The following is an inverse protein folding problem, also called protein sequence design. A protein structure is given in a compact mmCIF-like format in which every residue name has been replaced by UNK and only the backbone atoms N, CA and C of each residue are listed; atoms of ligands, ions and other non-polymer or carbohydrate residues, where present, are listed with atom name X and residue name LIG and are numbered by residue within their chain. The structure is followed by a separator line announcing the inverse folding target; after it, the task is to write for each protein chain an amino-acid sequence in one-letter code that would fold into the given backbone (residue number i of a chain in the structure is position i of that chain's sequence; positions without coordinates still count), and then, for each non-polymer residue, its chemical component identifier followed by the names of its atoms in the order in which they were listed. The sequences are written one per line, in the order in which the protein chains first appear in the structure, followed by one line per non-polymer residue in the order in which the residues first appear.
data_IF_760158104231
#
_entry.id   IF_760158104231
#
_cell.length_a   1.000
_cell.length_b   1.000
_cell.length_c   1.000
_cell.angle_alpha   90.00
_cell.angle_beta   90.00
_cell.angle_gamma   90.00
#
_symmetry.space_group_name_H-M   'P 1'
#
loop_
_entity.id
_entity.type
_entity.pdbx_description
1 polymer ?
#
# COMPACT_ATOMS: atom_id res chain seq x y z
N UNK A 1 -12.03 -7.52 -5.24
CA UNK A 1 -10.65 -8.08 -4.43
C UNK A 1 -9.79 -6.76 -5.06
N UNK A 2 -9.08 -6.39 -3.87
CA UNK A 2 -7.67 -5.15 -4.35
C UNK A 2 -6.67 -6.24 -5.27
N UNK A 3 -6.14 -5.33 -5.92
CA UNK A 3 -5.05 -5.59 -6.65
C UNK A 3 -3.78 -5.29 -6.17
N UNK A 4 -2.59 -5.82 -5.57
CA UNK A 4 -1.45 -5.09 -5.33
C UNK A 4 -0.17 -5.88 -5.86
N UNK A 5 0.42 -5.09 -6.15
CA UNK A 5 1.93 -5.72 -6.97
C UNK A 5 1.35 -6.50 -8.11
N UNK A 6 0.42 -6.50 -8.21
CA UNK A 6 -0.16 -7.31 -9.43
C UNK A 6 -0.98 -8.76 -8.91
N UNK A 7 -1.05 -8.54 -7.96
CA UNK A 7 -1.94 -9.83 -7.29
C UNK A 7 -3.60 -9.61 -6.60
N UNK A 8 -4.23 -9.95 -6.76
CA UNK A 8 -5.55 -9.95 -6.09
C UNK A 8 -5.77 -10.42 -4.59
N UNK A 9 -5.88 -9.49 -4.47
CA UNK A 9 -5.69 -9.83 -2.58
C UNK A 9 -6.85 -9.15 -2.13
N UNK A 10 -7.97 -10.37 -1.10
CA UNK A 10 -8.86 -10.41 -0.05
C UNK A 10 -8.58 -8.77 0.66
N UNK A 11 -8.14 -7.58 0.74
CA UNK A 11 -8.14 -6.57 1.16
C UNK A 11 -8.71 -5.44 1.47
N UNK A 12 -10.27 -5.50 0.41
CA UNK A 12 -10.94 -4.42 0.77
C UNK A 12 -11.41 -4.18 2.41
N UNK A 13 -11.76 -2.86 2.66
CA UNK A 13 -12.40 -2.76 3.80
C UNK A 13 -11.84 -1.91 4.95
N UNK A 14 -10.22 -1.97 4.32
CA UNK A 14 -8.77 -1.99 5.80
C UNK A 14 -8.09 -1.01 5.06
N UNK A 15 -7.47 0.18 5.87
CA UNK A 15 -7.00 1.02 5.28
C UNK A 15 -5.57 0.68 4.78
N UNK A 16 -5.01 1.64 4.03
CA UNK A 16 -3.53 1.09 3.75
C UNK A 16 -2.56 1.39 4.80
N UNK A 17 -2.81 1.92 5.54
CA UNK A 17 -1.80 1.71 6.99
C UNK A 17 -2.04 0.50 7.69
N UNK A 18 -3.48 -0.59 7.60
CA UNK A 18 -3.35 -1.47 8.25
C UNK A 18 -2.63 -2.58 7.72
N UNK A 19 -2.87 -2.51 6.16
CA UNK A 19 -2.60 -3.40 4.95
C UNK A 19 -0.60 -3.52 5.28
N UNK A 20 -0.16 -2.15 5.59
CA UNK A 20 1.14 -2.08 5.73
C UNK A 20 1.88 -3.17 7.14
N UNK A 21 1.03 -2.73 7.79
CA UNK A 21 1.02 -3.10 9.57
C UNK A 21 1.34 -4.45 9.09
N UNK A 22 0.41 -5.32 8.98
CA UNK A 22 0.07 -7.10 8.32
C UNK A 22 1.02 -7.28 7.96
N UNK A 23 1.35 -6.56 6.70
CA UNK A 23 2.76 -7.18 6.01
C UNK A 23 3.69 -6.99 6.44
N UNK A 24 4.39 -6.19 7.60
CA UNK A 24 5.69 -5.99 8.27
C UNK A 24 6.00 -5.02 6.81
N UNK A 25 5.40 -4.40 6.49
CA UNK A 25 6.19 -3.24 5.87
C UNK A 25 6.56 -2.21 6.70
N UNK A 26 8.01 -1.39 6.40
CA UNK A 26 8.73 -0.31 6.68
C UNK A 26 7.63 0.55 6.29
N UNK A 27 7.26 2.14 6.78
CA UNK A 27 6.30 3.11 5.86
C UNK A 27 7.66 3.95 5.71
N UNK A 28 8.58 3.67 6.16
CA UNK A 28 9.74 4.74 5.85
C UNK A 28 10.66 4.38 4.60
N UNK A 29 10.44 3.45 3.86
CA UNK A 29 11.09 2.68 2.88
C UNK A 29 10.58 2.44 1.75
N UNK A 30 9.37 2.59 1.85
CA UNK A 30 8.25 2.40 0.86
C UNK A 30 7.31 3.61 0.04
N UNK A 31 7.03 3.24 -1.04
CA UNK A 31 6.37 4.01 -1.68
C UNK A 31 4.60 3.55 -2.07
N UNK A 32 3.91 3.98 -2.20
CA UNK A 32 2.59 3.18 -2.19
C UNK A 32 2.18 4.19 -3.43
N UNK A 33 1.70 3.61 -4.61
CA UNK A 33 0.77 4.13 -5.52
C UNK A 33 -0.68 3.33 -5.39
N UNK A 34 -1.38 4.17 -5.41
CA UNK A 34 -2.64 4.07 -5.28
C UNK A 34 -3.68 4.86 -6.57
N UNK A 35 -4.14 3.69 -6.90
CA UNK A 35 -5.04 3.93 -8.34
C UNK A 35 -3.81 4.80 -9.18
N UNK A 36 -2.91 4.78 -9.29
CA UNK A 36 -2.08 5.16 -10.47
C UNK A 36 -1.52 6.96 -9.90
N UNK A 37 -1.54 7.02 -8.66
CA UNK A 37 -1.37 8.12 -8.32
C UNK A 37 -0.31 8.12 -6.63
N UNK A 38 0.75 8.71 -6.18
CA UNK A 38 1.46 8.29 -5.17
C UNK A 38 0.11 9.09 -3.94
N UNK A 39 0.44 8.42 -2.88
CA UNK A 39 -0.41 8.65 -1.61
C UNK A 39 0.51 9.49 -0.84
N UNK A 40 0.39 10.31 0.07
CA UNK A 40 1.84 10.48 1.35
C UNK A 40 1.52 9.73 2.41
N UNK A 41 2.32 9.45 3.19
CA UNK A 41 2.12 8.73 4.29
C UNK A 41 0.76 8.93 5.35
N UNK A 42 0.88 10.70 4.87
CA UNK A 42 -0.11 10.99 6.06
C UNK A 42 -1.70 10.68 5.26
N UNK A 43 -1.81 9.88 4.86
CA UNK A 43 -3.16 9.71 3.69
C UNK A 43 -3.27 7.88 4.48
N UNK A 44 -2.18 7.29 4.60
CA UNK A 44 -2.15 5.75 4.44
C UNK A 44 -3.62 5.41 5.19
N UNK A 45 -3.49 6.21 6.84
CA UNK A 45 -4.78 5.68 7.52
C UNK A 45 -5.87 6.26 7.29
N UNK A 46 -6.11 6.97 6.15
CA UNK A 46 -7.42 7.25 5.98
C UNK A 46 -8.08 6.66 4.41
N UNK A 47 -7.30 5.89 3.77
CA UNK A 47 -7.01 5.42 2.48
C UNK A 47 -7.67 4.07 2.49
N UNK A 48 -9.13 4.02 2.39
CA UNK A 48 -9.43 2.91 2.63
C UNK A 48 -9.54 1.34 1.30
N UNK A 49 -8.76 0.45 1.51
CA UNK A 49 -8.87 0.02 0.26
C UNK A 49 -9.90 -0.77 -0.49
N UNK A 50 -10.47 -0.81 -1.48
CA UNK A 50 -11.92 -1.39 -1.90
C UNK A 50 -11.70 -2.09 -3.10
N UNK A 51 -12.62 -2.63 -3.67
CA UNK A 51 -12.26 -3.67 -4.55
C UNK A 51 -12.52 -2.87 -5.74
N UNK A 52 -11.97 -3.38 -6.62
CA UNK A 52 -11.21 -2.98 -7.93
C UNK A 52 -10.32 -1.45 -7.50
N UNK A 53 -9.39 -1.58 -6.16
CA UNK A 53 -8.35 -0.90 -6.10
C UNK A 53 -7.17 -1.26 -7.06
N UNK A 54 -6.14 -0.81 -7.65
CA UNK A 54 -4.83 -1.14 -7.94
C UNK A 54 -4.08 -0.57 -7.06
N UNK A 55 -3.23 -0.88 -6.83
CA UNK A 55 -2.01 -0.88 -5.29
C UNK A 55 -0.76 -1.26 -5.51
N UNK A 56 -0.04 -0.11 -5.35
CA UNK A 56 1.41 -1.10 -5.99
C UNK A 56 2.43 -0.30 -5.10
N UNK A 57 3.31 -1.12 -4.04
CA UNK A 57 3.91 -0.89 -3.08
C UNK A 57 5.37 -1.23 -3.64
N UNK A 58 6.06 0.03 -3.74
CA UNK A 58 7.73 0.28 -3.89
C UNK A 58 8.42 -0.13 -3.25
N UNK A 59 9.52 -0.86 -2.81
CA UNK A 59 10.57 -0.95 -1.34
C UNK A 59 11.66 -0.21 -2.00
N UNK A 60 12.53 1.10 -1.30
CA UNK A 60 13.33 1.34 -1.86
C UNK A 60 14.60 1.44 -0.57
N UNK A 61 15.18 0.27 -0.70
CA UNK A 61 16.01 0.03 0.96
C UNK A 61 17.44 0.80 0.47
N UNK A 62 16.98 1.73 0.66
CA UNK A 62 18.14 3.14 0.89
C UNK A 62 19.47 2.31 0.69
N UNK A 63 20.26 2.26 -0.16
CA UNK A 63 21.27 2.47 -0.07
C UNK A 63 21.82 1.11 0.98
N UNK A 64 21.01 0.54 0.61
CA UNK A 64 21.29 -0.85 1.42
C UNK A 64 21.34 -0.43 2.59
N UNK A 65 21.42 0.54 2.57
CA UNK A 65 22.36 0.75 3.64
C UNK A 65 22.35 0.34 3.72
#
# INVERSE_FOLDING_TARGET
MVRINGQDCEKAGISVSDYLEQENYNVKHIVVEYNLEIIPKEWYAQTILKDGDEVEIVSFMGGGC
#
